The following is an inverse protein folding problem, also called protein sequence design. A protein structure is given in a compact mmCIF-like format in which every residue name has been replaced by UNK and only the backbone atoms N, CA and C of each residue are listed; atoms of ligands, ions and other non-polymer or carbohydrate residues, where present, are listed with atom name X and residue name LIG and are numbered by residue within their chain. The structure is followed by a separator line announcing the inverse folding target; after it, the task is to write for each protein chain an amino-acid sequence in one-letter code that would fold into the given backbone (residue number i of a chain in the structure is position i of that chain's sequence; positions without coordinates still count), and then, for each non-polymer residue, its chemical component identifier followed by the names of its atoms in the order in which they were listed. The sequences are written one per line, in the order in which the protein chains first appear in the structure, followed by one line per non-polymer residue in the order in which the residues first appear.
data_IF_063255337180
#
_entry.id   IF_063255337180
#
_cell.length_a   1.000
_cell.length_b   1.000
_cell.length_c   1.000
_cell.angle_alpha   90.00
_cell.angle_beta   90.00
_cell.angle_gamma   90.00
#
_symmetry.space_group_name_H-M   'P 1'
#
loop_
_entity.id
_entity.type
_entity.pdbx_description
1 polymer ?
#
# COMPACT_ATOMS: atom_id res chain seq x y z
N UNK A 1 2.69 -13.42 25.07
CA UNK A 1 3.97 -13.21 26.11
C UNK A 1 3.89 -14.86 26.39
N UNK A 2 4.85 -15.53 26.31
CA UNK A 2 4.92 -17.24 26.58
C UNK A 2 4.98 -17.41 28.28
N UNK A 3 4.11 -18.20 28.77
CA UNK A 3 4.66 -18.23 30.27
C UNK A 3 6.56 -18.84 29.95
N UNK A 4 6.88 -19.58 29.40
CA UNK A 4 8.71 -19.72 29.26
C UNK A 4 9.32 -19.02 28.93
N UNK A 5 8.59 -17.68 28.15
CA UNK A 5 9.50 -16.80 27.87
C UNK A 5 9.95 -15.46 28.90
N UNK A 6 8.52 -15.48 29.85
CA UNK A 6 8.31 -14.69 31.05
C UNK A 6 9.02 -15.41 32.53
N UNK A 7 8.95 -16.60 32.37
CA UNK A 7 9.55 -17.53 33.64
C UNK A 7 11.53 -17.58 33.65
N UNK A 8 11.72 -17.39 32.22
CA UNK A 8 12.87 -17.38 31.91
C UNK A 8 13.30 -15.82 32.07
N UNK A 9 12.74 -15.08 31.73
CA UNK A 9 12.75 -13.57 31.64
C UNK A 9 14.03 -13.24 30.47
N UNK A 10 13.70 -13.83 29.50
CA UNK A 10 14.79 -14.15 28.40
C UNK A 10 13.98 -14.28 27.08
N UNK A 11 13.56 -13.70 25.93
CA UNK A 11 13.16 -13.53 24.51
C UNK A 11 13.89 -13.98 23.16
N UNK A 12 13.53 -15.07 22.80
CA UNK A 12 14.35 -15.09 21.29
C UNK A 12 13.33 -13.99 20.76
N UNK A 13 14.91 -13.60 20.20
CA UNK A 13 14.96 -12.37 18.62
C UNK A 13 14.15 -12.64 17.37
N UNK A 14 13.37 -13.26 16.66
CA UNK A 14 12.16 -13.28 16.13
C UNK A 14 12.92 -12.83 14.77
N UNK A 15 12.53 -13.31 13.60
CA UNK A 15 13.20 -12.38 12.36
C UNK A 15 12.72 -10.97 12.44
N UNK A 16 11.45 -10.96 12.69
CA UNK A 16 10.63 -9.33 12.35
C UNK A 16 11.44 -8.85 13.69
N UNK A 17 11.76 -9.07 14.61
CA UNK A 17 12.80 -8.32 15.79
C UNK A 17 13.76 -7.96 15.49
N UNK A 18 14.69 -8.73 14.84
CA UNK A 18 15.83 -8.47 14.37
C UNK A 18 15.90 -7.34 13.28
N UNK A 19 14.87 -7.32 12.32
CA UNK A 19 14.69 -6.60 11.31
C UNK A 19 14.82 -5.53 11.32
N UNK A 20 13.42 -4.94 12.73
CA UNK A 20 12.86 -3.86 13.56
C UNK A 20 14.21 -3.34 13.94
N UNK A 21 15.09 -4.05 14.69
CA UNK A 21 15.80 -3.34 15.26
C UNK A 21 16.87 -3.20 14.34
N UNK A 22 17.24 -3.52 13.27
CA UNK A 22 18.55 -3.24 12.27
C UNK A 22 17.82 -2.18 11.22
N UNK A 23 16.74 -1.94 11.36
CA UNK A 23 16.18 -0.74 10.13
C UNK A 23 16.00 0.47 10.95
N UNK A 24 16.00 0.35 12.39
CA UNK A 24 16.47 1.22 13.00
C UNK A 24 17.46 2.02 13.81
N UNK A 25 18.46 1.20 13.30
CA UNK A 25 19.97 1.59 13.53
C UNK A 25 20.65 1.04 15.29
N UNK A 26 19.45 0.27 15.30
CA UNK A 26 19.29 0.37 17.11
C UNK A 26 20.38 -1.13 17.00
N UNK A 27 20.17 -1.94 16.42
CA UNK A 27 21.10 -3.34 16.80
C UNK A 27 20.98 -4.38 15.91
N UNK A 28 21.99 -4.96 15.30
CA UNK A 28 22.44 -5.58 14.43
C UNK A 28 23.03 -7.11 14.90
N UNK A 29 22.63 -8.08 15.29
CA UNK A 29 22.88 -9.20 15.86
C UNK A 29 23.90 -10.08 14.60
N UNK A 30 23.81 -9.71 13.55
CA UNK A 30 24.59 -10.23 12.51
C UNK A 30 26.36 -10.07 12.93
N UNK A 31 26.34 -9.12 13.34
CA UNK A 31 27.89 -8.21 13.77
C UNK A 31 28.06 -8.90 14.85
N UNK A 32 26.88 -9.18 16.50
CA UNK A 32 27.41 -9.04 17.29
C UNK A 32 28.38 -10.85 18.05
N UNK A 33 28.92 -10.44 18.46
CA UNK A 33 29.58 -11.64 19.02
C UNK A 33 28.90 -12.98 19.97
N UNK A 34 29.64 -14.08 20.31
CA UNK A 34 28.59 -15.00 21.41
C UNK A 34 29.15 -14.56 22.90
N UNK A 35 28.43 -14.95 23.62
CA UNK A 35 28.88 -14.88 25.12
C UNK A 35 28.65 -13.85 25.95
N UNK A 36 28.80 -13.84 27.16
CA UNK A 36 28.48 -12.62 28.10
C UNK A 36 28.83 -11.70 28.05
N UNK A 37 30.31 -11.33 27.47
CA UNK A 37 31.10 -10.24 27.08
C UNK A 37 30.32 -9.94 26.31
N UNK A 38 29.94 -10.25 24.78
CA UNK A 38 29.16 -9.47 24.12
C UNK A 38 28.01 -8.81 24.29
N UNK A 39 27.53 -8.94 25.76
CA UNK A 39 25.99 -8.59 25.54
C UNK A 39 25.78 -7.14 25.92
N UNK A 40 24.91 -6.43 24.98
CA UNK A 40 24.75 -5.02 24.92
C UNK A 40 23.88 -4.91 25.57
N UNK A 41 23.77 -3.61 26.49
CA UNK A 41 22.87 -2.83 27.16
C UNK A 41 22.38 -1.88 26.33
N UNK A 42 21.17 -1.25 26.14
CA UNK A 42 20.41 -0.22 25.66
C UNK A 42 18.87 0.67 26.71
N UNK A 43 18.64 1.36 26.02
CA UNK A 43 17.60 2.17 26.60
C UNK A 43 16.27 1.44 25.88
N UNK A 44 14.98 1.29 26.44
CA UNK A 44 13.81 0.93 26.06
C UNK A 44 12.83 1.99 27.01
N UNK A 45 11.63 1.94 26.51
CA UNK A 45 10.35 2.26 27.55
C UNK A 45 9.35 0.84 27.34
N UNK A 46 8.46 0.89 28.40
CA UNK A 46 7.62 0.55 28.29
C UNK A 46 6.59 0.99 29.21
N UNK A 47 5.29 1.05 28.68
CA UNK A 47 4.21 1.42 29.15
C UNK A 47 3.53 0.92 30.20
N UNK A 48 3.67 1.05 31.34
CA UNK A 48 2.76 0.66 32.50
C UNK A 48 0.92 1.40 33.23
N UNK A 49 0.34 0.76 32.73
CA UNK A 49 -0.95 1.68 32.75
C UNK A 49 -1.46 3.28 32.12
N UNK A 50 -0.95 3.11 30.90
CA UNK A 50 -0.55 4.02 29.80
C UNK A 50 0.61 5.47 29.88
N UNK A 51 1.70 5.00 31.11
CA UNK A 51 2.80 5.61 31.91
C UNK A 51 3.67 5.22 31.13
N UNK A 52 4.55 6.05 30.57
CA UNK A 52 5.87 5.79 30.20
C UNK A 52 7.36 5.49 31.42
N UNK A 53 7.87 4.27 31.06
CA UNK A 53 8.91 3.81 32.37
C UNK A 53 9.58 3.34 31.43
N UNK A 54 10.86 4.49 31.89
CA UNK A 54 12.18 4.04 31.03
C UNK A 54 12.61 2.72 31.91
N UNK A 55 13.55 2.00 30.38
CA UNK A 55 13.78 0.65 30.87
C UNK A 55 14.67 0.44 30.19
N UNK A 56 16.26 -0.97 31.09
CA UNK A 56 16.64 -1.59 30.23
C UNK A 56 16.66 -2.70 29.35
N UNK A 57 16.53 -2.48 28.27
CA UNK A 57 17.19 -3.70 27.24
C UNK A 57 18.66 -4.47 27.21
N UNK A 58 18.57 -5.38 27.13
CA UNK A 58 19.61 -6.45 26.93
C UNK A 58 19.35 -7.17 25.86
N UNK A 59 20.25 -7.23 25.08
CA UNK A 59 20.56 -8.03 23.58
C UNK A 59 21.59 -8.84 23.58
N UNK A 60 21.68 -10.36 23.54
CA UNK A 60 22.55 -11.42 23.66
C UNK A 60 22.88 -12.25 22.51
N UNK A 61 23.43 -12.78 22.24
CA UNK A 61 23.77 -14.13 21.37
C UNK A 61 24.31 -15.15 22.69
N UNK A 62 24.11 -16.39 22.71
CA UNK A 62 24.63 -17.19 23.96
C UNK A 62 25.77 -18.03 22.81
N UNK A 63 26.65 -18.37 23.86
CA UNK A 63 27.70 -19.63 23.33
C UNK A 63 27.00 -20.95 23.30
N UNK A 64 26.48 -21.02 21.58
CA UNK A 64 25.81 -22.06 21.41
C UNK A 64 26.64 -22.29 19.78
N UNK A 65 26.44 -23.76 19.55
CA UNK A 65 26.46 -23.92 17.87
C UNK A 65 25.97 -22.77 16.54
N UNK A 66 24.71 -22.05 16.93
CA UNK A 66 23.98 -21.16 16.52
C UNK A 66 24.12 -19.90 17.02
N UNK A 67 24.19 -19.72 18.26
CA UNK A 67 23.91 -18.50 19.04
C UNK A 67 23.14 -18.06 18.75
N UNK A 68 21.52 -18.24 19.12
CA UNK A 68 20.49 -17.92 19.03
C UNK A 68 20.11 -16.73 19.48
N UNK A 69 19.75 -15.00 18.35
CA UNK A 69 19.51 -13.89 19.40
C UNK A 69 18.41 -13.85 19.92
N UNK A 70 18.78 -13.58 21.01
CA UNK A 70 17.97 -12.49 22.18
C UNK A 70 18.07 -11.42 22.60
N UNK A 71 16.59 -10.80 23.29
CA UNK A 71 16.45 -10.11 24.17
C UNK A 71 15.81 -10.13 25.26
N UNK A 72 15.72 -9.02 26.52
CA UNK A 72 14.86 -9.00 27.35
C UNK A 72 14.67 -7.56 27.88
N UNK A 73 13.75 -7.40 28.50
CA UNK A 73 13.21 -5.91 29.26
C UNK A 73 14.09 -6.24 30.93
N UNK A 74 14.67 -5.54 31.79
CA UNK A 74 14.71 -5.43 33.06
C UNK A 74 13.63 -5.78 33.64
N UNK A 75 13.10 -6.33 34.75
CA UNK A 75 12.06 -6.80 35.32
C UNK A 75 10.49 -6.88 34.60
N UNK A 76 10.74 -7.22 33.43
CA UNK A 76 9.47 -7.43 32.56
C UNK A 76 8.24 -8.17 33.44
N UNK A 77 8.58 -9.41 34.29
CA UNK A 77 7.39 -9.72 34.72
C UNK A 77 6.42 -8.53 35.27
N UNK A 78 7.01 -7.46 36.23
CA UNK A 78 6.11 -6.29 36.49
C UNK A 78 5.27 -5.74 35.72
N UNK A 79 5.14 -5.90 34.53
CA UNK A 79 4.84 -5.04 33.58
C UNK A 79 3.29 -5.96 32.51
N UNK A 80 3.54 -7.32 32.56
CA UNK A 80 3.69 -8.58 32.12
C UNK A 80 3.01 -9.70 32.66
N UNK A 81 2.04 -10.12 31.96
CA UNK A 81 0.91 -12.08 32.68
C UNK A 81 1.80 -12.71 31.28
N UNK A 82 1.59 -13.94 31.47
CA UNK A 82 1.63 -14.90 30.60
C UNK A 82 0.00 -15.09 29.80
N UNK A 83 0.10 -14.44 28.68
CA UNK A 83 -0.77 -14.46 27.81
C UNK A 83 -0.89 -13.09 27.11
N UNK A 84 -0.29 -12.29 27.79
CA UNK A 84 -0.16 -11.05 27.43
C UNK A 84 0.38 -10.79 25.54
N UNK A 85 -0.39 -9.43 24.89
CA UNK A 85 -0.10 -9.13 23.49
C UNK A 85 0.92 -8.12 23.92
N UNK A 86 1.70 -8.18 23.79
CA UNK A 86 2.99 -6.82 23.67
C UNK A 86 3.18 -6.05 21.91
N UNK A 87 3.01 -5.62 21.69
CA UNK A 87 3.12 -4.18 20.46
C UNK A 87 4.54 -3.85 21.07
N UNK A 88 5.28 -3.79 20.03
CA UNK A 88 7.11 -3.50 19.50
C UNK A 88 7.21 -2.31 18.71
N UNK A 89 7.44 -0.84 18.63
CA UNK A 89 7.60 -0.10 17.69
C UNK A 89 8.51 0.89 18.47
N UNK A 90 9.45 1.87 17.43
CA UNK A 90 10.25 2.56 17.51
C UNK A 90 9.55 4.03 17.52
N UNK A 91 10.08 5.05 18.36
CA UNK A 91 9.41 6.51 18.46
C UNK A 91 10.49 7.12 19.28
N UNK A 92 11.11 8.00 18.64
CA UNK A 92 12.64 8.89 19.16
C UNK A 92 13.75 7.99 19.06
N UNK A 93 13.73 7.33 18.15
CA UNK A 93 15.03 6.65 18.48
C UNK A 93 15.22 5.27 19.34
N UNK A 94 14.19 4.70 20.04
CA UNK A 94 14.11 3.91 21.12
C UNK A 94 13.06 2.95 21.06
N UNK A 95 13.45 1.53 21.25
CA UNK A 95 12.49 0.69 21.23
C UNK A 95 11.51 1.30 22.65
N UNK A 96 9.82 1.05 22.09
CA UNK A 96 8.52 1.21 23.18
C UNK A 96 8.00 -0.07 23.20
N UNK A 97 7.96 -0.46 23.95
CA UNK A 97 6.43 -1.87 24.35
C UNK A 97 5.48 -1.48 24.88
N UNK A 98 4.41 -1.57 24.65
CA UNK A 98 3.25 -1.69 25.08
C UNK A 98 2.40 -2.70 25.08
N UNK A 99 1.77 -2.91 26.16
CA UNK A 99 0.76 -3.92 26.89
C UNK A 99 -0.36 -4.07 25.76
N UNK A 100 -1.13 -4.27 25.11
CA UNK A 100 -1.97 -4.20 23.97
C UNK A 100 -3.40 -5.15 24.74
N UNK A 101 -3.26 -5.84 25.88
CA UNK A 101 -3.87 -6.56 26.62
C UNK A 101 -4.37 -5.57 28.01
N UNK A 102 -3.23 -5.02 28.34
CA UNK A 102 -3.75 -4.05 29.50
C UNK A 102 -3.94 -2.66 29.73
N UNK A 103 -3.23 -2.14 28.50
CA UNK A 103 -3.48 -0.57 28.11
C UNK A 103 -4.48 -0.80 26.68
N UNK A 104 -5.51 -1.50 26.81
CA UNK A 104 -6.38 -1.46 25.30
C UNK A 104 -7.38 -0.12 25.88
N UNK A 105 -7.85 0.33 26.79
CA UNK A 105 -8.75 1.71 27.05
C UNK A 105 -7.45 3.04 26.66
N UNK A 106 -7.85 3.95 25.79
CA UNK A 106 -7.57 4.90 24.90
C UNK A 106 -8.25 6.06 24.65
N UNK A 107 -7.99 7.35 25.65
CA UNK A 107 -8.89 8.37 25.17
C UNK A 107 -8.28 9.28 24.70
N UNK A 108 -8.47 9.80 23.00
CA UNK A 108 -8.15 10.48 22.15
C UNK A 108 -8.82 11.59 22.28
N UNK A 109 -9.91 12.12 22.58
CA UNK A 109 -10.04 13.23 23.14
C UNK A 109 -9.94 14.25 24.24
N UNK A 110 -9.36 13.53 25.86
CA UNK A 110 -8.96 14.22 27.02
C UNK A 110 -7.79 13.08 27.18
N UNK A 111 -6.68 13.18 26.20
CA UNK A 111 -5.47 12.21 27.10
C UNK A 111 -4.64 12.80 28.67
N UNK A 112 -5.21 11.81 28.82
CA UNK A 112 -4.65 11.70 30.49
C UNK A 112 -3.01 10.78 30.67
N UNK A 113 -2.63 9.66 29.90
CA UNK A 113 -1.77 8.82 29.86
C UNK A 113 -0.92 9.49 29.26
N UNK A 114 0.64 9.13 29.26
CA UNK A 114 1.14 9.20 28.16
C UNK A 114 0.97 8.49 26.72
N UNK A 115 0.40 7.24 27.02
CA UNK A 115 -0.16 6.47 25.91
C UNK A 115 -1.09 7.11 24.79
N UNK A 116 -1.95 7.30 25.99
CA UNK A 116 -3.01 8.51 24.54
C UNK A 116 -2.12 9.65 24.45
N UNK A 117 -1.58 10.63 24.94
CA UNK A 117 -0.99 11.57 24.42
C UNK A 117 -0.27 11.15 23.19
N UNK A 118 0.67 9.83 23.43
CA UNK A 118 1.76 9.42 22.00
C UNK A 118 0.13 8.83 20.85
N UNK A 119 -0.56 8.56 21.09
CA UNK A 119 -1.13 7.75 20.25
C UNK A 119 -2.52 9.13 19.40
N UNK A 120 -2.69 9.57 20.19
CA UNK A 120 -3.12 11.33 19.37
C UNK A 120 -2.52 11.76 18.75
N UNK A 121 -1.12 12.37 19.58
CA UNK A 121 0.38 12.67 18.24
C UNK A 121 0.39 11.76 17.24
N UNK A 122 0.08 10.74 17.05
CA UNK A 122 0.75 10.27 15.89
C UNK A 122 -0.82 10.07 15.10
N UNK A 123 -1.94 10.11 15.20
CA UNK A 123 -3.47 10.44 14.52
C UNK A 123 -3.22 11.98 14.13
N UNK A 124 -3.07 13.09 15.45
CA UNK A 124 -3.11 14.00 14.43
C UNK A 124 -1.87 14.44 13.81
N UNK A 125 -0.74 13.86 13.65
CA UNK A 125 0.33 13.91 12.77
C UNK A 125 -0.01 12.99 11.16
N UNK A 126 -0.74 12.16 11.60
CA UNK A 126 -1.41 11.23 10.12
C UNK A 126 -2.86 12.15 10.09
N UNK A 127 -3.22 12.90 10.36
CA UNK A 127 -4.66 13.71 10.01
C UNK A 127 -3.78 15.08 9.08
N UNK A 128 -2.56 15.38 9.95
CA UNK A 128 -2.08 16.83 9.47
C UNK A 128 -1.85 16.59 8.06
N UNK A 129 -1.02 15.77 7.90
CA UNK A 129 -0.33 15.65 6.05
C UNK A 129 -1.61 15.63 5.44
N UNK A 130 -2.70 14.97 5.58
CA UNK A 130 -3.65 15.26 5.04
C UNK A 130 -4.66 16.35 4.94
N UNK A 131 -4.52 17.33 5.90
CA UNK A 131 -5.01 18.40 5.90
C UNK A 131 -4.49 19.50 5.41
N UNK A 132 -2.98 19.52 5.38
CA UNK A 132 -2.21 20.15 4.65
C UNK A 132 -2.56 20.11 3.48
N UNK A 133 -2.45 18.88 3.08
CA UNK A 133 -2.57 18.36 1.20
C UNK A 133 -4.14 19.05 1.08
N UNK A 134 -4.77 19.18 1.63
CA UNK A 134 -6.59 19.43 1.51
C UNK A 134 -6.39 20.94 1.12
N UNK A 135 -5.65 21.77 2.48
CA UNK A 135 -5.13 22.87 2.40
C UNK A 135 -4.32 23.65 1.07
N UNK A 136 -3.37 23.28 0.28
CA UNK A 136 -2.52 23.38 -0.92
C UNK A 136 -3.70 23.47 -2.28
N UNK A 137 -4.35 21.88 -2.08
CA UNK A 137 -5.63 22.17 -3.24
C UNK A 137 -6.54 23.08 -3.11
N UNK A 138 -7.11 23.42 -2.04
CA UNK A 138 -8.01 24.34 -1.93
C UNK A 138 -7.10 25.81 -2.89
N UNK A 139 -5.80 25.88 -2.01
CA UNK A 139 -5.00 27.06 -2.75
C UNK A 139 -5.31 27.27 -3.99
N UNK A 140 -4.63 26.42 -4.65
CA UNK A 140 -4.96 26.04 -6.10
C UNK A 140 -6.29 26.47 -6.79
N UNK A 141 -7.07 25.89 -6.21
CA UNK A 141 -8.63 25.77 -6.96
C UNK A 141 -8.89 27.34 -6.83
N UNK A 142 -9.08 28.51 -5.33
CA UNK A 142 -8.72 29.34 -4.82
C UNK A 142 -8.04 30.26 -5.89
N UNK A 143 -6.88 29.78 -6.43
CA UNK A 143 -5.97 30.71 -7.25
C UNK A 143 -6.66 30.61 -8.97
N UNK A 144 -7.74 29.78 -9.05
CA UNK A 144 -7.99 29.74 -10.47
C UNK A 144 -7.62 28.55 -11.61
N UNK A 145 -8.21 28.49 -12.63
CA UNK A 145 -7.55 27.70 -13.62
C UNK A 145 -6.16 27.64 -13.60
N UNK A 146 -5.83 26.12 -13.52
CA UNK A 146 -4.33 25.85 -13.75
C UNK A 146 -3.73 25.44 -15.66
N UNK A 147 -3.55 26.04 -15.90
CA UNK A 147 -2.64 25.87 -16.95
C UNK A 147 -2.13 24.56 -17.18
N UNK A 148 -2.77 24.00 -18.52
CA UNK A 148 -2.31 22.25 -18.31
C UNK A 148 -0.80 22.14 -18.68
N UNK A 149 -0.25 21.69 -18.14
CA UNK A 149 0.96 20.61 -18.38
C UNK A 149 1.45 19.50 -19.68
N UNK A 150 1.35 19.56 -20.64
CA UNK A 150 1.12 18.81 -21.97
C UNK A 150 -0.32 18.37 -22.36
N UNK A 151 -0.06 17.25 -23.06
CA UNK A 151 -1.68 16.87 -23.72
C UNK A 151 -1.85 15.58 -23.24
N UNK A 152 -3.13 15.32 -24.11
CA UNK A 152 -3.62 14.08 -23.78
C UNK A 152 -3.96 13.65 -22.13
N UNK A 153 -4.37 11.96 -21.90
CA UNK A 153 -4.63 11.89 -21.02
C UNK A 153 -4.46 12.02 -19.55
N UNK A 154 -2.88 12.05 -19.61
CA UNK A 154 -1.93 12.05 -18.51
C UNK A 154 -1.59 13.43 -17.65
N UNK A 155 -2.24 14.84 -18.92
CA UNK A 155 -1.87 15.85 -18.34
C UNK A 155 -2.58 16.11 -17.40
N UNK A 156 -3.73 16.17 -16.91
CA UNK A 156 -4.06 16.78 -15.57
C UNK A 156 -3.41 16.25 -14.10
N UNK A 157 -3.27 15.08 -14.28
CA UNK A 157 -2.34 14.49 -13.26
C UNK A 157 -1.10 15.28 -13.14
N UNK A 158 -0.17 15.52 -14.20
CA UNK A 158 1.00 15.95 -14.26
C UNK A 158 0.88 17.52 -13.99
N UNK A 159 0.02 17.90 -14.57
CA UNK A 159 -0.50 19.53 -14.05
C UNK A 159 -0.64 20.11 -12.83
N UNK A 160 -1.57 18.92 -12.07
CA UNK A 160 -1.40 18.81 -10.50
C UNK A 160 -0.30 18.55 -9.75
N UNK A 161 0.19 17.65 -9.64
CA UNK A 161 1.43 16.83 -9.01
C UNK A 161 2.72 18.30 -9.00
N UNK A 162 2.70 18.91 -10.85
CA UNK A 162 3.66 20.19 -10.72
C UNK A 162 3.22 21.15 -10.08
N UNK A 163 1.83 21.64 -10.08
CA UNK A 163 1.08 22.77 -9.28
C UNK A 163 1.22 22.46 -7.50
N UNK A 164 1.29 21.21 -7.33
CA UNK A 164 1.60 20.84 -5.81
C UNK A 164 3.12 20.82 -5.48
N UNK A 165 4.50 21.13 -6.16
CA UNK A 165 5.38 21.03 -6.30
C UNK A 165 6.11 19.72 -6.41
N UNK A 166 5.08 18.80 -6.29
CA UNK A 166 6.05 17.12 -6.67
C UNK A 166 6.48 16.93 -8.13
N UNK A 167 7.70 16.83 -8.18
CA UNK A 167 8.66 16.09 -8.83
C UNK A 167 7.81 14.65 -9.75
N UNK A 168 7.22 14.67 -10.66
CA UNK A 168 7.66 13.74 -11.51
C UNK A 168 8.58 12.67 -11.64
N UNK A 169 7.74 11.05 -11.35
CA UNK A 169 8.58 10.44 -10.92
C UNK A 169 8.00 9.06 -11.43
N UNK A 170 8.68 7.87 -11.55
CA UNK A 170 8.25 7.03 -11.81
C UNK A 170 8.15 5.92 -10.52
N UNK A 171 8.59 6.27 -8.78
CA UNK A 171 8.29 5.88 -7.58
C UNK A 171 6.73 4.66 -7.75
N UNK A 172 6.73 3.71 -7.17
CA UNK A 172 5.92 3.20 -6.42
C UNK A 172 5.46 2.84 -5.33
N UNK A 173 5.95 4.36 -4.82
CA UNK A 173 5.42 5.02 -3.33
C UNK A 173 4.69 5.63 -3.65
N UNK A 174 4.13 6.85 -2.42
CA UNK A 174 2.89 7.60 -2.77
C UNK A 174 2.93 8.58 -3.67
N UNK A 175 2.45 9.67 -3.67
CA UNK A 175 3.16 10.81 -4.11
C UNK A 175 3.59 11.51 -2.83
N UNK A 176 2.37 12.00 -2.10
CA UNK A 176 2.85 13.10 -1.51
C UNK A 176 2.30 12.49 0.38
N UNK A 177 4.04 12.27 0.85
CA UNK A 177 3.83 12.24 2.37
C UNK A 177 3.17 10.76 2.60
N UNK A 178 2.47 9.78 1.94
CA UNK A 178 2.34 8.67 2.19
C UNK A 178 0.92 9.12 2.01
N UNK A 179 0.80 9.53 0.77
CA UNK A 179 -1.03 9.86 0.23
C UNK A 179 -0.52 10.00 -1.14
N UNK A 180 -1.48 8.44 -1.72
CA UNK A 180 -1.60 9.08 -3.57
C UNK A 180 -2.36 9.61 -3.64
N UNK A 181 -2.02 10.06 -4.96
CA UNK A 181 -2.80 11.44 -5.82
C UNK A 181 -3.90 10.57 -6.65
N UNK A 182 -4.16 10.67 -7.42
CA UNK A 182 -5.25 10.63 -8.47
C UNK A 182 -5.95 11.53 -8.75
N UNK A 183 -5.74 11.77 -9.97
CA UNK A 183 -6.41 13.09 -10.93
C UNK A 183 -7.37 12.32 -11.87
N UNK A 184 -8.68 12.97 -12.32
CA UNK A 184 -9.30 13.02 -13.29
C UNK A 184 -10.04 14.01 -13.55
N UNK A 185 -10.67 13.97 -14.78
CA UNK A 185 -11.30 14.96 -15.58
C UNK A 185 -12.75 14.92 -15.34
N UNK A 186 -13.58 15.97 -14.61
CA UNK A 186 -14.64 15.86 -14.35
C UNK A 186 -15.85 14.55 -14.78
N UNK A 187 -15.94 15.32 -16.28
CA UNK A 187 -16.60 14.44 -17.14
C UNK A 187 -16.17 13.19 -17.72
N UNK A 188 -15.07 12.48 -16.78
CA UNK A 188 -14.57 11.22 -17.27
C UNK A 188 -15.61 10.02 -17.01
N UNK A 189 -15.95 9.29 -17.79
CA UNK A 189 -16.92 8.02 -16.89
C UNK A 189 -15.81 6.83 -17.42
N UNK A 190 -14.69 7.01 -17.36
CA UNK A 190 -13.61 5.90 -17.19
C UNK A 190 -13.61 5.06 -15.70
N UNK A 191 -12.97 3.83 -15.96
CA UNK A 191 -12.56 3.32 -14.65
C UNK A 191 -11.83 4.00 -14.00
N UNK A 192 -11.50 3.73 -12.60
CA UNK A 192 -10.04 4.13 -11.48
C UNK A 192 -9.19 3.37 -11.62
N UNK A 193 -7.91 3.75 -12.13
CA UNK A 193 -6.65 3.06 -11.73
C UNK A 193 -6.23 2.83 -10.04
N UNK A 194 -6.69 1.82 -9.98
CA UNK A 194 -5.36 1.02 -8.70
C UNK A 194 -3.58 1.31 -8.91
N UNK A 195 -3.47 0.31 -9.42
CA UNK A 195 -1.64 0.18 -9.97
C UNK A 195 -2.09 -1.07 -11.20
N UNK A 196 -0.58 -0.98 -11.49
CA UNK A 196 -0.25 -1.97 -12.83
C UNK A 196 0.72 -2.98 -11.73
N UNK A 197 0.39 -4.10 -12.13
CA UNK A 197 1.03 -5.35 -11.83
C UNK A 197 1.45 -6.72 -12.73
N UNK A 198 2.44 -7.38 -12.92
CA UNK A 198 3.08 -7.81 -14.07
C UNK A 198 2.56 -8.94 -13.64
N UNK A 199 2.00 -10.05 -14.38
CA UNK A 199 1.44 -11.35 -13.73
C UNK A 199 3.14 -12.32 -13.07
N UNK A 200 3.16 -13.48 -12.43
CA UNK A 200 3.58 -13.87 -12.04
C UNK A 200 3.74 -14.96 -13.07
N UNK A 201 5.13 -14.62 -13.55
CA UNK A 201 5.50 -15.64 -15.05
C UNK A 201 5.76 -17.02 -14.74
N UNK A 202 6.20 -17.43 -12.94
CA UNK A 202 6.60 -18.86 -12.59
C UNK A 202 5.18 -19.67 -12.60
N UNK A 203 4.01 -19.31 -12.75
CA UNK A 203 2.67 -19.55 -12.37
C UNK A 203 1.92 -19.36 -13.75
N UNK A 204 2.50 -18.47 -14.43
CA UNK A 204 1.78 -18.32 -15.62
C UNK A 204 2.04 -19.54 -16.66
N UNK A 205 0.92 -19.58 -17.85
CA UNK A 205 1.39 -20.48 -19.08
C UNK A 205 2.13 -19.90 -20.56
N UNK A 206 1.87 -18.26 -20.21
CA UNK A 206 3.13 -17.71 -20.77
C UNK A 206 4.41 -17.14 -20.33
N UNK A 207 5.20 -17.27 -20.71
CA UNK A 207 6.54 -16.81 -20.13
C UNK A 207 6.50 -14.68 -20.09
N UNK A 208 6.26 -14.35 -21.06
CA UNK A 208 6.20 -12.97 -21.62
C UNK A 208 5.29 -12.14 -22.48
N UNK A 209 5.59 -10.80 -21.86
CA UNK A 209 4.70 -10.33 -23.25
C UNK A 209 4.81 -9.93 -24.37
N UNK A 210 5.43 -10.69 -25.24
CA UNK A 210 5.76 -11.04 -26.50
C UNK A 210 4.48 -11.92 -27.11
N UNK A 211 4.82 -13.42 -25.88
CA UNK A 211 4.20 -14.47 -25.96
C UNK A 211 2.40 -14.49 -25.98
N UNK A 212 2.41 -13.33 -24.81
CA UNK A 212 0.94 -13.17 -24.79
C UNK A 212 0.10 -12.07 -26.24
N UNK A 213 1.35 -11.31 -26.73
CA UNK A 213 0.76 -10.37 -27.52
C UNK A 213 0.92 -11.24 -29.18
N UNK A 214 1.58 -12.38 -29.36
CA UNK A 214 1.72 -13.56 -29.98
C UNK A 214 0.61 -14.02 -30.52
N UNK A 215 -0.03 -14.48 -29.10
CA UNK A 215 -1.01 -15.57 -28.63
C UNK A 215 -2.74 -14.98 -29.10
N UNK A 216 -2.38 -13.17 -28.48
CA UNK A 216 -3.89 -12.70 -28.32
C UNK A 216 -4.03 -11.53 -28.84
N UNK A 217 -2.84 -10.76 -29.78
CA UNK A 217 -2.87 -10.11 -30.11
C UNK A 217 -3.01 -9.68 -31.41
N UNK A 218 -3.76 -8.41 -32.08
CA UNK A 218 -4.58 -8.20 -33.03
C UNK A 218 -3.78 -7.23 -34.46
N UNK A 219 -3.98 -7.79 -35.52
CA UNK A 219 -3.23 -6.64 -36.47
C UNK A 219 -3.97 -5.48 -36.20
N UNK A 220 -2.55 -4.44 -36.27
CA UNK A 220 -2.62 -2.66 -36.13
C UNK A 220 -1.46 -2.07 -37.00
N UNK A 221 -2.21 -0.85 -37.49
CA UNK A 221 -1.16 -0.33 -38.71
C UNK A 221 0.27 -0.40 -38.43
N UNK A 222 0.95 -0.38 -36.99
CA UNK A 222 1.81 -0.32 -36.67
C UNK A 222 2.85 -1.55 -36.15
N UNK A 223 1.84 -2.72 -36.40
CA UNK A 223 2.21 -4.33 -36.23
C UNK A 223 1.18 -4.66 -35.17
N UNK A 224 1.24 -5.93 -34.63
CA UNK A 224 0.61 -6.74 -33.43
C UNK A 224 0.46 -5.58 -32.17
N UNK A 225 -0.89 -6.01 -31.98
CA UNK A 225 -1.54 -5.00 -30.56
C UNK A 225 -2.20 -6.14 -29.73
N UNK A 226 -2.22 -5.52 -28.40
CA UNK A 226 -3.27 -5.59 -27.43
C UNK A 226 -3.39 -4.90 -27.01
N UNK A 227 -4.74 -4.65 -26.45
CA UNK A 227 -5.26 -3.46 -26.17
C UNK A 227 -7.02 -3.98 -25.79
N UNK A 228 -7.08 -4.24 -24.74
CA UNK A 228 -8.17 -5.34 -23.80
C UNK A 228 -8.44 -4.76 -22.88
N UNK A 229 -9.69 -5.31 -22.36
CA UNK A 229 -10.22 -5.66 -20.74
C UNK A 229 -10.56 -6.68 -20.35
N UNK A 230 -10.23 -6.90 -19.32
CA UNK A 230 -10.39 -8.16 -19.02
C UNK A 230 -11.24 -8.42 -17.65
N UNK A 231 -12.58 -8.95 -17.69
CA UNK A 231 -13.54 -9.06 -16.27
C UNK A 231 -13.75 -10.39 -16.38
N UNK A 232 -14.36 -10.87 -15.02
CA UNK A 232 -14.72 -11.90 -14.23
C UNK A 232 -16.24 -12.39 -15.06
N UNK A 233 -17.04 -10.87 -15.34
CA UNK A 233 -18.78 -11.21 -15.80
C UNK A 233 -18.73 -11.93 -17.34
N UNK A 234 -17.51 -11.85 -18.55
CA UNK A 234 -17.57 -12.45 -19.25
C UNK A 234 -16.05 -12.80 -20.03
N UNK A 235 -16.09 -13.41 -21.30
CA UNK A 235 -14.84 -13.00 -22.00
C UNK A 235 -15.01 -12.02 -22.97
N UNK A 236 -13.70 -11.47 -22.67
CA UNK A 236 -14.22 -10.43 -23.82
C UNK A 236 -13.54 -10.61 -25.28
N UNK A 237 -13.28 -9.76 -26.16
CA UNK A 237 -13.09 -10.07 -28.01
C UNK A 237 -11.93 -10.96 -28.00
N UNK A 238 -11.29 -10.81 -27.60
CA UNK A 238 -10.07 -11.77 -27.62
C UNK A 238 -9.93 -13.47 -27.02
N UNK A 239 -11.21 -13.52 -26.44
CA UNK A 239 -11.45 -14.58 -25.20
C UNK A 239 -10.92 -14.96 -23.81
N UNK A 240 -10.53 -13.71 -23.43
CA UNK A 240 -9.60 -13.71 -22.40
C UNK A 240 -11.05 -13.20 -21.27
N UNK A 241 -10.99 -13.92 -19.95
CA UNK A 241 -11.58 -13.51 -19.01
C UNK A 241 -10.85 -13.96 -17.38
N UNK A 242 -11.22 -13.33 -16.28
CA UNK A 242 -10.91 -13.46 -14.87
C UNK A 242 -11.25 -14.32 -14.21
N UNK A 243 -10.48 -15.03 -13.70
CA UNK A 243 -11.03 -16.20 -12.52
C UNK A 243 -10.23 -15.67 -11.23
N UNK A 244 -11.35 -15.78 -10.11
CA UNK A 244 -10.29 -16.01 -8.71
C UNK A 244 -10.91 -17.23 -7.84
N UNK A 245 -9.17 -17.87 -7.88
CA UNK A 245 -9.51 -19.19 -7.32
C UNK A 245 -8.85 -19.21 -5.38
N UNK A 246 -10.28 -19.18 -4.93
CA UNK A 246 -10.13 -18.59 -3.46
C UNK A 246 -9.20 -19.47 -2.39
N UNK A 247 -9.38 -20.76 -2.82
CA UNK A 247 -8.47 -22.08 -2.63
C UNK A 247 -6.85 -21.77 -3.02
N UNK A 248 -6.37 -21.59 -4.07
CA UNK A 248 -5.07 -21.43 -4.37
C UNK A 248 -4.49 -20.26 -3.96
N UNK A 249 -5.38 -19.43 -3.31
CA UNK A 249 -4.91 -17.16 -3.47
C UNK A 249 -4.49 -16.70 -4.63
N UNK A 250 -5.12 -17.51 -5.75
CA UNK A 250 -4.71 -16.98 -7.35
C UNK A 250 -5.91 -16.25 -8.37
N UNK A 251 -5.27 -15.33 -8.75
CA UNK A 251 -6.30 -14.70 -9.83
C UNK A 251 -5.85 -15.28 -11.42
N UNK A 252 -6.42 -15.82 -11.93
CA UNK A 252 -6.28 -16.52 -12.95
C UNK A 252 -7.06 -15.39 -14.08
N UNK A 253 -6.03 -15.49 -15.23
CA UNK A 253 -6.77 -14.81 -16.27
C UNK A 253 -6.63 -16.74 -17.54
N UNK A 254 -7.84 -16.54 -18.19
CA UNK A 254 -8.04 -17.79 -18.99
C UNK A 254 -8.47 -17.09 -20.04
N UNK A 255 -8.18 -18.06 -21.31
CA UNK A 255 -8.34 -17.99 -22.47
C UNK A 255 -9.29 -19.04 -23.18
N UNK A 256 -10.70 -18.51 -23.19
CA UNK A 256 -11.58 -19.68 -23.97
C UNK A 256 -11.13 -20.61 -24.61
N UNK A 257 -12.15 -21.30 -24.88
CA UNK A 257 -11.62 -22.43 -26.02
C UNK A 257 -13.07 -23.53 -25.62
N UNK A 258 -12.99 -24.07 -27.11
CA UNK A 258 -13.86 -25.22 -26.87
C UNK A 258 -13.76 -26.55 -26.15
N UNK A 259 -12.98 -26.53 -26.04
CA UNK A 259 -12.16 -27.85 -24.82
C UNK A 259 -11.98 -27.17 -23.80
N UNK A 260 -12.63 -26.60 -22.85
CA UNK A 260 -12.72 -25.85 -21.79
C UNK A 260 -11.37 -24.38 -21.64
N UNK A 261 -11.86 -23.71 -20.53
CA UNK A 261 -11.15 -22.51 -20.20
C UNK A 261 -9.49 -22.79 -20.02
N UNK A 262 -8.57 -22.53 -20.60
CA UNK A 262 -7.04 -22.53 -20.44
C UNK A 262 -6.78 -21.35 -19.55
N UNK A 263 -5.55 -21.57 -18.95
CA UNK A 263 -4.85 -20.47 -17.95
C UNK A 263 -3.89 -20.01 -18.96
N UNK A 264 -3.74 -18.45 -18.65
CA UNK A 264 -2.73 -17.74 -19.44
C UNK A 264 -1.64 -17.41 -18.52
N UNK A 265 -2.57 -16.07 -17.93
CA UNK A 265 -1.84 -15.53 -16.85
C UNK A 265 -1.53 -15.45 -15.39
N UNK A 266 -0.95 -15.52 -14.35
CA UNK A 266 -1.51 -15.51 -13.03
C UNK A 266 -1.19 -14.31 -12.23
N UNK A 267 -1.88 -14.22 -11.06
CA UNK A 267 -1.09 -13.25 -9.82
C UNK A 267 -1.62 -13.87 -8.72
N UNK A 268 -0.77 -13.87 -8.30
CA UNK A 268 -0.89 -14.27 -6.29
C UNK A 268 -1.54 -13.24 -6.07
N UNK A 269 -2.74 -13.50 -5.10
CA UNK A 269 -3.75 -12.40 -4.15
C UNK A 269 -2.96 -12.05 -3.35
N UNK A 270 -2.41 -12.80 -2.08
CA UNK A 270 -1.09 -12.17 -1.14
C UNK A 270 -0.34 -10.46 -2.41
N UNK A 271 0.22 -10.58 -3.18
CA UNK A 271 0.73 -9.83 -3.84
C UNK A 271 -0.06 -8.45 -4.67
N UNK A 272 -1.28 -8.87 -4.76
CA UNK A 272 -2.25 -8.21 -5.40
C UNK A 272 -2.04 -6.97 -4.22
N UNK A 273 -2.52 -7.80 -2.87
CA UNK A 273 -3.18 -7.19 -1.67
C UNK A 273 -2.04 -6.09 -0.98
N UNK A 274 -0.77 -6.82 -1.28
CA UNK A 274 0.31 -5.86 -0.72
C UNK A 274 0.60 -4.40 -1.76
N UNK A 275 0.10 -4.71 -3.09
CA UNK A 275 0.29 -3.40 -3.75
C UNK A 275 -0.53 -2.37 -3.30
N UNK A 276 -1.96 -3.26 -3.17
CA UNK A 276 -3.24 -2.19 -2.92
C UNK A 276 -2.60 -1.40 -1.29
N UNK A 277 -2.03 -2.34 -1.18
CA UNK A 277 -1.99 -1.45 0.66
C UNK A 277 -1.07 -0.89 0.56
N UNK A 278 0.12 -0.83 -0.22
CA UNK A 278 1.20 -0.06 -0.28
C UNK A 278 0.85 1.39 -1.18
N UNK A 279 -0.04 1.46 -2.11
CA UNK A 279 -0.36 2.64 -2.87
C UNK A 279 -1.66 3.27 -2.77
N UNK A 280 -2.69 2.32 -2.01
CA UNK A 280 -4.00 3.12 -1.40
C UNK A 280 -3.96 2.86 -0.02
N UNK A 281 -2.85 2.67 0.90
CA UNK A 281 -3.46 3.05 2.63
C UNK A 281 -3.82 4.43 2.35
N UNK A 282 -3.89 5.13 1.82
CA UNK A 282 -4.74 6.57 1.67
C UNK A 282 -4.43 7.39 0.17
N UNK A 283 -5.76 7.34 -0.71
CA UNK A 283 -5.58 8.46 -1.76
C UNK A 283 -6.33 9.34 -1.68
N UNK A 284 -6.16 10.45 -2.46
CA UNK A 284 -6.98 11.64 -2.71
C UNK A 284 -7.21 11.85 -4.18
N UNK A 285 -8.63 11.34 -4.67
CA UNK A 285 -8.70 11.33 -5.73
C UNK A 285 -9.27 12.58 -6.31
N UNK A 286 -8.79 13.57 -7.16
CA UNK A 286 -8.91 14.74 -7.15
C UNK A 286 -9.82 14.61 -8.64
N UNK A 287 -10.68 15.55 -8.49
CA UNK A 287 -11.43 15.82 -9.83
C UNK A 287 -11.07 17.40 -10.19
N UNK A 288 -11.40 17.67 -11.34
CA UNK A 288 -10.80 18.83 -12.04
C UNK A 288 -11.81 19.24 -13.35
N UNK A 289 -12.57 20.11 -13.88
CA UNK A 289 -13.24 20.90 -14.92
C UNK A 289 -11.63 20.95 -16.16
N UNK A 290 -12.22 20.60 -17.31
CA UNK A 290 -11.04 21.01 -18.11
C UNK A 290 -11.91 22.54 -19.11
N UNK A 291 -11.19 23.64 -18.71
CA UNK A 291 -11.21 24.81 -19.30
C UNK A 291 -10.75 25.00 -20.07
N UNK A 292 -11.06 25.68 -21.95
CA UNK A 292 -10.62 26.65 -22.56
C UNK A 292 -10.10 27.55 -22.61
N UNK A 293 -9.11 28.30 -21.55
CA UNK A 293 -8.34 29.81 -21.72
C UNK A 293 -7.53 30.35 -22.81
N UNK A 294 -8.33 30.71 -24.42
CA UNK A 294 -7.36 30.82 -25.28
C UNK A 294 -7.40 29.50 -25.70
N UNK A 295 -5.81 29.28 -26.26
CA UNK A 295 -5.29 28.34 -27.09
C UNK A 295 -5.08 26.96 -25.98
N UNK A 296 -4.80 27.35 -24.91
CA UNK A 296 -4.15 26.22 -23.52
C UNK A 296 -5.29 25.89 -23.09
N UNK A 297 -5.48 24.96 -22.33
CA UNK A 297 -6.56 23.64 -21.89
C UNK A 297 -5.95 23.92 -20.17
N UNK A 298 -7.20 24.18 -19.21
CA UNK A 298 -6.94 24.57 -18.00
C UNK A 298 -7.25 24.14 -17.57
N UNK A 299 -7.20 23.47 -16.46
CA UNK A 299 -7.95 22.95 -15.44
C UNK A 299 -8.27 23.12 -14.30
N UNK A 300 -9.48 23.60 -13.47
CA UNK A 300 -10.35 23.88 -12.41
C UNK A 300 -10.38 22.45 -11.71
N UNK A 301 -9.75 22.69 -10.54
CA UNK A 301 -10.17 22.08 -8.99
C UNK A 301 -11.54 21.86 -8.56
N UNK A 302 -11.99 21.17 -8.36
CA UNK A 302 -13.51 21.03 -7.90
C UNK A 302 -13.98 20.38 -6.81
N UNK A 303 -13.13 19.04 -6.80
CA UNK A 303 -13.49 18.17 -5.78
C UNK A 303 -12.37 17.13 -5.31
N UNK A 304 -12.44 16.98 -4.27
CA UNK A 304 -11.23 15.74 -3.34
C UNK A 304 -12.51 14.79 -3.14
N UNK A 305 -12.40 13.31 -3.33
CA UNK A 305 -12.86 12.39 -2.83
C UNK A 305 -11.63 11.96 -2.23
N UNK A 306 -11.74 11.35 -0.92
CA UNK A 306 -10.47 10.84 -0.11
C UNK A 306 -10.91 9.75 0.74
N UNK A 307 -10.19 8.52 0.62
CA UNK A 307 -10.03 7.18 0.74
C UNK A 307 -8.84 6.98 1.57
N UNK A 308 -9.18 5.69 2.91
CA UNK A 308 -8.02 5.65 3.42
C UNK A 308 -8.50 3.57 4.03
N UNK A 309 -7.26 3.50 4.50
CA UNK A 309 -7.55 1.55 4.62
C UNK A 309 -8.60 0.50 3.52
N UNK A 310 -7.46 0.50 2.09
CA UNK A 310 -8.22 -0.57 1.72
C UNK A 310 -8.58 -1.56 2.37
N UNK A 311 -9.75 -2.50 1.48
CA UNK A 311 -9.82 -3.97 1.95
C UNK A 311 -9.79 -4.90 0.94
N UNK A 312 -9.10 -5.80 1.65
CA UNK A 312 -8.35 -7.13 0.58
C UNK A 312 -9.88 -7.84 0.74
N UNK A 313 -10.70 -8.35 1.62
CA UNK A 313 -11.51 -9.00 0.95
C UNK A 313 -12.57 -8.54 0.24
N UNK A 314 -12.77 -6.93 0.06
CA UNK A 314 -13.88 -6.10 -0.68
C UNK A 314 -13.01 -6.25 -2.12
N UNK A 315 -11.55 -5.81 -2.36
CA UNK A 315 -11.35 -5.99 -3.31
C UNK A 315 -11.45 -7.47 -4.00
N UNK A 316 -11.07 -8.54 -3.16
CA UNK A 316 -11.73 -10.03 -3.95
C UNK A 316 -12.72 -10.77 -4.57
N UNK A 317 -13.70 -10.10 -3.50
CA UNK A 317 -15.26 -9.82 -4.11
C UNK A 317 -15.70 -8.72 -5.19
N UNK A 318 -14.94 -7.77 -5.14
CA UNK A 318 -14.98 -7.04 -6.22
C UNK A 318 -14.14 -7.75 -7.42
N UNK A 319 -12.97 -8.46 -7.49
CA UNK A 319 -12.43 -9.35 -8.67
C UNK A 319 -13.48 -10.10 -9.04
N UNK A 320 -14.18 -10.62 -8.40
CA UNK A 320 -14.83 -12.22 -8.28
C UNK A 320 -16.29 -11.64 -9.03
N UNK A 321 -16.75 -10.61 -9.40
CA UNK A 321 -17.93 -9.43 -9.49
C UNK A 321 -17.39 -9.07 -10.75
N UNK A 322 -16.28 -8.86 -11.38
CA UNK A 322 -15.78 -7.96 -12.47
C UNK A 322 -16.26 -7.01 -12.40
N UNK A 323 -16.55 -6.07 -11.33
CA UNK A 323 -16.15 -4.62 -11.18
C UNK A 323 -14.39 -4.20 -10.86
N UNK A 324 -13.87 -5.01 -10.33
CA UNK A 324 -12.34 -4.59 -10.56
C UNK A 324 -11.84 -5.89 -12.07
N UNK A 325 -10.87 -5.09 -12.85
CA UNK A 325 -10.71 -5.62 -13.74
C UNK A 325 -9.43 -5.27 -14.36
N UNK A 326 -8.55 -6.33 -15.44
CA UNK A 326 -7.37 -5.86 -15.69
C UNK A 326 -7.13 -5.37 -17.41
N UNK A 327 -6.76 -4.18 -17.30
CA UNK A 327 -6.43 -3.53 -18.62
C UNK A 327 -5.18 -3.87 -19.01
N UNK A 328 -5.32 -4.68 -20.33
CA UNK A 328 -3.45 -5.14 -21.53
C UNK A 328 -3.23 -3.29 -22.21
N UNK A 329 -2.21 -3.45 -22.06
CA UNK A 329 -1.53 -2.17 -22.88
C UNK A 329 -0.40 -2.74 -23.77
N UNK A 330 -0.55 -3.75 -24.36
CA UNK A 330 0.92 -3.93 -25.32
C UNK A 330 0.90 -3.89 -26.68
N UNK A 331 1.78 -3.13 -27.22
CA UNK A 331 1.97 -2.98 -28.38
C UNK A 331 3.51 -3.50 -29.38
N UNK A 332 3.52 -3.89 -30.57
CA UNK A 332 5.08 -4.38 -30.84
C UNK A 332 5.21 -2.69 -31.67
N UNK A 333 6.39 -2.26 -31.07
CA UNK A 333 7.43 -1.41 -31.96
C UNK A 333 8.38 -2.28 -32.96
N UNK A 334 8.72 -0.97 -33.78
CA UNK A 334 8.90 -1.82 -34.90
C UNK A 334 10.46 -2.95 -34.78
N UNK A 335 11.24 -2.99 -33.52
CA UNK A 335 12.08 -3.44 -32.94
C UNK A 335 11.65 -4.36 -31.69
N UNK A 336 10.57 -3.98 -30.79
CA UNK A 336 10.11 -4.07 -29.69
C UNK A 336 8.67 -4.39 -29.05
N UNK A 337 8.78 -5.15 -28.24
CA UNK A 337 7.36 -4.48 -27.66
C UNK A 337 7.06 -3.94 -26.48
N UNK A 338 6.75 -3.08 -26.82
CA UNK A 338 6.13 -2.07 -25.60
C UNK A 338 4.78 -2.38 -24.54
N UNK A 339 4.68 -2.10 -23.32
CA UNK A 339 3.92 -2.71 -22.47
C UNK A 339 3.95 -1.81 -21.27
N UNK A 340 2.58 -1.22 -20.79
CA UNK A 340 2.78 -0.21 -19.67
C UNK A 340 2.48 -0.88 -18.16
N UNK A 341 2.44 -2.37 -18.01
CA UNK A 341 1.69 -3.36 -17.10
C UNK A 341 0.52 -3.66 -17.40
N UNK A 342 -0.04 -4.84 -17.12
CA UNK A 342 -1.75 -5.03 -16.54
C UNK A 342 -1.97 -3.94 -15.27
N UNK A 343 -3.21 -3.44 -16.13
CA UNK A 343 -3.81 -2.67 -15.14
C UNK A 343 -4.89 -2.20 -14.44
N UNK A 344 -5.09 -2.89 -13.22
CA UNK A 344 -6.10 -2.85 -12.40
C UNK A 344 -6.65 -1.75 -12.13
N UNK A 345 -7.87 -2.20 -12.54
CA UNK A 345 -8.72 -1.10 -12.59
C UNK A 345 -10.31 -0.63 -11.76
N UNK A 346 -10.85 -0.30 -10.65
CA UNK A 346 -12.44 0.00 -10.62
C UNK A 346 -13.19 0.45 -11.61
N UNK A 347 -14.86 -0.44 -10.99
CA UNK A 347 -15.66 0.78 -11.76
C UNK A 347 -15.94 2.24 -10.81
N UNK A 348 -16.31 3.56 -11.70
CA UNK A 348 -16.17 4.11 -10.87
C UNK A 348 -17.31 4.11 -9.67
N UNK A 349 -18.50 3.66 -9.99
CA UNK A 349 -19.36 4.03 -8.88
C UNK A 349 -19.38 2.56 -7.60
N UNK A 350 -17.88 1.75 -7.49
CA UNK A 350 -17.69 0.76 -6.78
C UNK A 350 -16.17 1.08 -6.13
N UNK A 351 -16.05 2.35 -6.16
CA UNK A 351 -14.84 2.60 -6.06
C UNK A 351 -14.80 2.84 -4.32
N UNK A 352 -15.68 3.70 -4.17
CA UNK A 352 -16.10 3.27 -2.14
C UNK A 352 -15.80 2.31 -1.42
N UNK A 353 -16.92 1.37 -2.37
CA UNK A 353 -16.84 -0.15 -1.42
C UNK A 353 -15.43 -0.81 -1.18
N UNK A 354 -13.90 -0.40 -2.28
CA UNK A 354 -12.95 -0.88 -1.50
C UNK A 354 -12.43 -0.59 -0.62
N UNK A 355 -12.97 0.48 -0.10
CA UNK A 355 -12.35 0.94 1.57
C UNK A 355 -13.16 1.02 2.56
N UNK A 356 -12.72 0.64 4.00
CA UNK A 356 -13.39 0.31 5.26
C UNK A 356 -13.48 1.75 5.78
N UNK A 357 -15.09 1.79 5.90
CA UNK A 357 -15.67 3.35 5.71
C UNK A 357 -16.15 4.09 4.78
N UNK A 358 -16.45 4.86 5.16
CA UNK A 358 -17.03 5.79 3.91
C UNK A 358 -15.88 6.89 3.46
N UNK A 359 -15.60 7.34 2.41
CA UNK A 359 -15.28 8.17 1.60
C UNK A 359 -15.45 9.94 2.36
N UNK A 360 -14.68 10.33 2.57
CA UNK A 360 -14.57 12.21 2.67
C UNK A 360 -14.77 12.25 1.30
N UNK A 361 -15.64 13.74 1.32
CA UNK A 361 -15.69 14.26 0.16
C UNK A 361 -15.44 15.80 0.44
N UNK A 362 -14.53 16.35 -0.12
CA UNK A 362 -13.94 17.66 0.17
C UNK A 362 -14.75 18.94 -1.25
N UNK A 363 -15.83 19.63 -1.01
CA UNK A 363 -15.74 20.75 -2.31
C UNK A 363 -14.52 21.40 -2.60
N UNK A 364 -13.83 22.29 -3.57
CA UNK A 364 -13.26 22.84 -3.79
C UNK A 364 -13.19 24.23 -4.23
N UNK A 365 -14.35 24.50 -4.55
CA UNK A 365 -15.16 25.51 -5.26
C UNK A 365 -15.50 26.71 -4.37
#
# INVERSE_FOLDING_TARGET
MTETGLQKNILDATAPHRELFRDNGFHCYDTQGQGEANKVTRDAVIFDHGQKVGIPIFLYRPKTKKGDPRFWLSRLRRFVDPGDVLAVFFHDGVPHFANLTKDDEVNLEAPETDWDRLLESLRLNYEAVGIELLGKLRDLAASGPIPADGTGDTSIGRTIETALGIQINSSQSPDYKGIELKSKRSRSKTRNGLFAKVPDWRISDVGDFREMLERFGYPSPDGLRLYCTVSSKSPNSQGLLLRVDEDAEVLHELARSSAGDKAVCAWRLSTLHVKLQEKHRETFWIRADELKVGAQPCFQLTEVTHTKRPSNIQFDRLLSEGSVTVDHMIKMLPTRVHERGPQFKVARGELHELFLGAPKIYDLT
#
